data_IF_980058581153
#
_entry.id   IF_980058581153
#
_cell.length_a   1.000
_cell.length_b   1.000
_cell.length_c   1.000
_cell.angle_alpha   90.00
_cell.angle_beta   90.00
_cell.angle_gamma   90.00
#
_symmetry.space_group_name_H-M   'P 1'
#
loop_
_entity.id
_entity.type
_entity.pdbx_description
1 polymer ?
#
# COMPACT_ATOMS: atom_id res chain seq x y z
N UNK A 1 -14.74 9.22 -5.69
CA UNK A 1 -15.80 9.45 -4.35
C UNK A 1 -16.48 8.14 -4.17
N UNK A 2 -15.66 7.37 -3.00
CA UNK A 2 -16.02 6.06 -2.04
C UNK A 2 -17.79 6.23 -1.59
N UNK A 3 -18.71 6.24 -1.88
CA UNK A 3 -19.55 6.17 -1.87
C UNK A 3 -19.69 6.05 -0.24
N UNK A 4 -20.51 6.73 0.72
CA UNK A 4 -20.52 6.81 2.16
C UNK A 4 -21.62 5.41 2.61
N UNK A 5 -21.41 4.46 2.77
CA UNK A 5 -22.13 3.01 3.35
C UNK A 5 -22.21 3.64 4.69
N UNK A 6 -23.72 3.63 4.90
CA UNK A 6 -24.53 4.23 6.13
C UNK A 6 -23.74 3.17 7.16
N UNK A 7 -23.74 3.70 8.70
CA UNK A 7 -22.38 2.83 9.33
C UNK A 7 -23.56 1.79 9.49
N UNK A 8 -22.34 0.76 9.07
CA UNK A 8 -22.41 -0.17 10.24
C UNK A 8 -21.85 -0.26 11.26
N UNK A 9 -22.71 -0.08 11.95
CA UNK A 9 -21.93 -0.37 13.87
C UNK A 9 -21.33 -1.53 13.62
N UNK A 10 -19.70 -1.54 13.34
CA UNK A 10 -19.21 -2.84 13.63
C UNK A 10 -19.07 -3.17 15.77
N UNK A 11 -19.91 -3.73 15.22
CA UNK A 11 -19.81 -4.22 16.85
C UNK A 11 -19.25 -5.38 16.89
N UNK A 12 -17.93 -4.89 17.96
CA UNK A 12 -17.05 -5.35 18.28
C UNK A 12 -17.65 -6.65 19.13
N UNK A 13 -17.35 -8.12 18.87
CA UNK A 13 -18.24 -8.92 19.56
C UNK A 13 -17.07 -9.20 21.17
N UNK A 14 -17.84 -9.91 21.44
CA UNK A 14 -17.60 -9.67 23.13
C UNK A 14 -16.28 -10.54 23.45
N UNK A 15 -16.08 -11.77 22.58
CA UNK A 15 -15.02 -12.08 22.83
C UNK A 15 -13.96 -11.65 21.92
N UNK A 16 -14.06 -11.13 20.54
CA UNK A 16 -13.07 -10.17 20.22
C UNK A 16 -12.60 -9.21 20.83
N UNK A 17 -13.49 -8.33 21.44
CA UNK A 17 -13.41 -7.52 22.35
C UNK A 17 -11.90 -7.84 23.69
N UNK A 18 -13.01 -8.48 24.31
CA UNK A 18 -11.97 -9.43 25.62
C UNK A 18 -10.62 -9.71 25.17
N UNK A 19 -10.09 -10.69 24.25
CA UNK A 19 -8.91 -10.58 23.28
C UNK A 19 -8.66 -9.55 22.91
N UNK A 20 -8.70 -8.15 22.06
CA UNK A 20 -8.24 -6.82 22.34
C UNK A 20 -7.68 -6.55 23.69
N UNK A 21 -8.76 -6.13 24.60
CA UNK A 21 -8.18 -5.74 25.72
C UNK A 21 -7.17 -6.42 27.12
N UNK A 22 -7.22 -7.80 26.54
CA UNK A 22 -6.01 -8.76 26.79
C UNK A 22 -4.55 -8.28 26.50
N UNK A 23 -4.66 -8.52 24.79
CA UNK A 23 -3.07 -7.55 24.28
C UNK A 23 -3.06 -6.30 24.61
N UNK A 24 -3.67 -5.41 24.71
CA UNK A 24 -3.89 -3.88 25.21
C UNK A 24 -2.87 -4.34 26.89
N UNK A 25 -3.97 -4.52 27.89
CA UNK A 25 -3.03 -4.96 28.84
C UNK A 25 -2.12 -5.34 28.94
N UNK A 26 -1.57 -6.66 28.26
CA UNK A 26 -0.33 -7.02 28.49
C UNK A 26 0.93 -6.04 28.06
N UNK A 27 0.66 -5.08 27.00
CA UNK A 27 1.65 -3.94 26.42
C UNK A 27 1.69 -2.70 27.69
N UNK A 28 0.45 -2.80 28.28
CA UNK A 28 0.06 -1.35 28.72
C UNK A 28 0.15 -1.32 30.49
N UNK A 29 -0.18 -2.69 30.55
CA UNK A 29 -0.29 -3.41 32.53
C UNK A 29 -1.78 -3.03 32.80
N UNK A 30 -2.16 -3.02 33.90
CA UNK A 30 -4.03 -3.64 34.53
C UNK A 30 -4.86 -2.05 34.39
N UNK A 31 -3.99 -0.93 34.21
CA UNK A 31 -4.69 0.66 34.54
C UNK A 31 -5.48 0.80 32.47
N UNK A 32 -4.82 -0.11 31.60
CA UNK A 32 -5.59 0.04 30.15
C UNK A 32 -7.10 -0.71 30.47
N UNK A 33 -7.37 -1.76 31.36
CA UNK A 33 -8.12 -2.56 30.90
C UNK A 33 -9.52 -1.68 30.98
N UNK A 34 -10.06 -0.46 31.23
CA UNK A 34 -10.88 -0.08 31.42
C UNK A 34 -11.10 1.28 30.06
N UNK A 35 -9.70 1.03 29.05
CA UNK A 35 -9.82 2.02 27.82
C UNK A 35 -11.11 1.78 27.05
N UNK A 36 -11.68 2.14 26.33
CA UNK A 36 -12.97 2.57 25.47
C UNK A 36 -11.96 2.17 23.99
N UNK A 37 -12.82 1.35 23.21
CA UNK A 37 -12.23 0.89 22.48
C UNK A 37 -13.40 1.61 20.86
N UNK A 38 -13.20 2.43 20.28
CA UNK A 38 -13.36 3.01 19.27
C UNK A 38 -13.24 2.34 18.17
N UNK A 39 -13.74 1.90 17.38
CA UNK A 39 -14.19 1.39 15.63
C UNK A 39 -13.63 2.89 14.61
N UNK A 40 -12.20 3.08 14.51
CA UNK A 40 -11.64 3.80 13.27
C UNK A 40 -12.32 3.18 12.02
N UNK A 41 -12.43 3.96 11.04
CA UNK A 41 -13.09 3.95 9.59
C UNK A 41 -12.42 2.13 9.23
N UNK A 42 -13.21 1.01 9.19
CA UNK A 42 -12.80 -0.09 8.48
C UNK A 42 -11.70 0.13 7.30
N UNK A 43 -10.17 -0.51 7.60
CA UNK A 43 -9.48 -0.37 6.18
C UNK A 43 -9.83 -1.59 5.06
N UNK A 44 -9.27 -1.28 4.06
CA UNK A 44 -9.51 -2.33 3.13
C UNK A 44 -9.20 -3.71 3.47
N UNK A 45 -7.81 -3.76 3.77
CA UNK A 45 -7.25 -4.89 4.41
C UNK A 45 -7.13 -5.28 6.37
N UNK A 46 -7.78 -4.42 7.08
CA UNK A 46 -7.72 -4.76 8.17
C UNK A 46 -8.41 -3.51 8.92
N UNK A 47 -8.83 -4.55 10.16
CA UNK A 47 -9.79 -3.74 11.13
C UNK A 47 -9.04 -3.14 12.39
N UNK A 48 -9.15 -1.60 12.90
CA UNK A 48 -8.16 -0.71 13.57
C UNK A 48 -9.48 -0.15 14.73
N UNK A 49 -9.01 -0.04 15.72
CA UNK A 49 -9.51 0.53 16.81
C UNK A 49 -8.79 1.54 17.81
N UNK A 50 -9.15 2.60 18.12
CA UNK A 50 -8.75 3.87 18.91
C UNK A 50 -8.91 3.33 20.40
N UNK A 51 -7.92 3.44 21.09
CA UNK A 51 -8.33 3.50 22.61
C UNK A 51 -6.86 4.70 23.42
N UNK A 52 -7.41 4.76 24.34
CA UNK A 52 -6.28 5.37 25.26
C UNK A 52 -6.32 4.76 26.39
N UNK A 53 -4.57 5.20 26.70
CA UNK A 53 -4.33 4.49 27.96
C UNK A 53 -3.47 5.97 28.11
N UNK A 54 -3.14 6.11 29.72
CA UNK A 54 -2.55 7.24 30.31
C UNK A 54 -2.64 8.80 29.48
N UNK A 55 -3.87 8.58 28.87
CA UNK A 55 -3.84 9.73 28.61
C UNK A 55 -3.01 9.72 26.72
N UNK A 56 -2.82 9.55 26.44
CA UNK A 56 -2.04 9.11 25.30
C UNK A 56 -3.32 8.39 24.07
N UNK A 57 -2.87 8.47 22.97
CA UNK A 57 -4.05 7.16 21.95
C UNK A 57 -3.44 6.64 20.99
N UNK A 58 -4.13 5.48 20.93
CA UNK A 58 -2.96 4.56 20.28
C UNK A 58 -4.03 4.01 19.11
N UNK A 59 -3.71 3.17 18.20
CA UNK A 59 -4.58 2.74 17.35
C UNK A 59 -3.85 0.86 17.43
N UNK A 60 -4.82 0.20 17.52
CA UNK A 60 -5.21 -1.29 17.57
C UNK A 60 -5.65 -2.02 15.94
N UNK A 61 -4.71 -2.33 15.32
CA UNK A 61 -5.01 -2.61 13.82
C UNK A 61 -4.73 -4.42 14.10
N UNK A 62 -5.34 -5.34 14.09
CA UNK A 62 -5.45 -6.92 13.77
C UNK A 62 -6.33 -6.75 12.22
N UNK A 63 -6.04 -8.55 11.77
CA UNK A 63 -6.03 -9.02 10.14
C UNK A 63 -7.57 -9.10 10.23
N UNK A 64 -7.53 -8.28 9.04
CA UNK A 64 -9.13 -8.58 7.90
C UNK A 64 -9.31 -9.43 7.31
N UNK A 65 -10.44 -10.28 7.15
CA UNK A 65 -10.65 -11.76 6.60
C UNK A 65 -9.82 -11.43 5.50
N UNK A 66 -9.12 -12.73 5.02
CA UNK A 66 -8.46 -13.33 3.97
C UNK A 66 -6.79 -12.92 3.77
N UNK A 67 -6.61 -11.68 4.78
CA UNK A 67 -4.91 -11.31 4.72
C UNK A 67 -3.96 -12.37 5.04
N UNK A 68 -4.46 -13.36 5.71
CA UNK A 68 -3.68 -14.79 6.25
C UNK A 68 -2.87 -15.05 4.93
N UNK A 69 -3.38 -14.91 3.82
CA UNK A 69 -2.67 -15.71 2.21
C UNK A 69 -1.48 -14.45 2.42
N UNK A 70 -2.23 -13.26 2.23
CA UNK A 70 -1.43 -12.15 1.31
C UNK A 70 -0.64 -11.28 1.80
N UNK A 71 -0.35 -11.60 3.59
CA UNK A 71 0.93 -10.46 4.08
C UNK A 71 1.53 -11.68 4.86
N UNK A 72 2.78 -11.17 4.27
CA UNK A 72 3.78 -12.08 5.42
C UNK A 72 4.30 -11.48 6.38
N UNK A 73 4.11 -11.80 7.71
CA UNK A 73 4.20 -11.16 8.89
C UNK A 73 5.21 -10.81 9.33
N UNK A 74 5.98 -11.84 9.08
CA UNK A 74 7.49 -12.04 9.33
C UNK A 74 8.31 -11.08 8.59
N UNK A 75 7.98 -10.50 7.65
CA UNK A 75 8.64 -9.69 6.64
C UNK A 75 8.18 -8.71 7.08
N UNK A 76 6.72 -8.10 7.11
CA UNK A 76 6.63 -6.60 7.55
C UNK A 76 7.27 -6.30 9.33
N UNK A 77 7.50 -7.65 9.84
CA UNK A 77 8.32 -7.46 11.92
C UNK A 77 9.75 -6.86 10.89
N UNK A 78 10.68 -7.54 10.05
CA UNK A 78 11.86 -7.24 9.82
C UNK A 78 11.94 -5.59 9.15
N UNK A 79 10.79 -5.54 8.58
CA UNK A 79 10.86 -4.06 7.63
C UNK A 79 10.51 -3.14 9.04
N UNK A 80 9.55 -3.17 9.67
CA UNK A 80 9.39 -2.04 10.93
C UNK A 80 10.95 -2.22 11.66
N UNK A 81 11.30 -3.40 11.67
CA UNK A 81 12.89 -3.29 13.03
C UNK A 81 13.86 -2.65 12.34
N UNK A 82 13.70 -2.41 10.72
CA UNK A 82 14.71 -2.16 9.79
C UNK A 82 14.39 -0.48 9.90
N UNK A 83 13.14 -0.13 9.65
CA UNK A 83 12.83 1.36 9.68
C UNK A 83 12.66 2.30 11.29
N UNK A 84 12.25 1.39 11.82
CA UNK A 84 11.62 2.10 13.51
C UNK A 84 12.72 3.48 13.91
N UNK A 85 13.76 3.76 13.78
CA UNK A 85 14.44 4.50 13.71
C UNK A 85 15.25 5.61 13.23
N UNK A 86 14.48 5.69 11.67
CA UNK A 86 14.64 7.05 10.75
C UNK A 86 13.88 7.60 10.97
N UNK A 87 12.81 7.26 11.51
CA UNK A 87 11.53 8.57 11.55
C UNK A 87 11.22 9.12 10.47
N UNK A 88 11.01 8.08 9.79
CA UNK A 88 10.14 7.80 8.21
C UNK A 88 8.76 7.39 8.48
N UNK A 89 8.65 6.54 9.68
CA UNK A 89 7.45 5.85 9.79
C UNK A 89 6.55 6.07 11.28
N UNK A 90 5.31 6.02 11.59
CA UNK A 90 4.25 6.08 12.74
C UNK A 90 5.24 5.09 13.81
N UNK A 91 4.89 5.74 15.27
CA UNK A 91 5.62 4.62 16.27
C UNK A 91 5.16 3.58 16.73
N UNK A 92 5.76 2.46 16.07
CA UNK A 92 5.32 1.02 16.61
C UNK A 92 5.41 0.04 17.90
N UNK A 93 4.39 0.70 19.24
CA UNK A 93 4.45 0.11 20.30
C UNK A 93 4.59 -1.47 19.86
N UNK A 94 3.91 -1.92 19.56
CA UNK A 94 3.72 -3.63 19.19
C UNK A 94 3.42 -3.88 17.60
N UNK A 95 4.01 -4.97 17.66
CA UNK A 95 4.05 -5.83 16.29
C UNK A 95 4.21 -7.56 16.23
N UNK A 96 2.71 -8.23 16.30
CA UNK A 96 2.82 -9.68 16.64
C UNK A 96 2.63 -10.68 15.02
N UNK A 97 4.25 -10.79 15.32
CA UNK A 97 3.94 -11.61 13.50
C UNK A 97 2.68 -12.90 13.85
N UNK A 98 2.63 -14.09 14.98
CA UNK A 98 2.03 -15.05 15.02
C UNK A 98 0.22 -14.41 15.67
N UNK A 99 -0.12 -13.37 15.88
CA UNK A 99 -1.73 -12.87 16.02
C UNK A 99 -1.82 -11.93 14.92
N UNK A 100 -0.65 -11.49 14.20
CA UNK A 100 -1.10 -10.45 13.18
C UNK A 100 -1.67 -9.22 13.28
N UNK A 101 -1.20 -8.60 14.74
CA UNK A 101 -1.66 -7.60 15.65
C UNK A 101 -0.75 -6.67 15.11
N UNK A 102 -1.06 -4.76 15.02
CA UNK A 102 -0.03 -4.10 15.69
C UNK A 102 -0.55 -2.79 16.30
N UNK A 103 -0.11 -3.05 17.27
CA UNK A 103 0.10 -1.33 17.90
C UNK A 103 0.80 -0.30 17.56
N UNK A 104 -0.26 1.04 17.45
CA UNK A 104 0.81 2.33 16.98
C UNK A 104 0.25 3.11 17.77
N UNK A 105 1.52 4.33 17.70
CA UNK A 105 0.23 5.58 18.17
C UNK A 105 -0.30 6.61 17.20
N UNK A 106 -1.68 6.87 18.11
CA UNK A 106 -2.14 7.94 17.16
C UNK A 106 -1.59 9.30 17.06
N UNK A 107 -1.81 9.85 16.13
CA UNK A 107 -1.35 11.64 15.97
C UNK A 107 -2.67 11.97 15.87
N UNK A 108 -3.00 13.18 16.61
CA UNK A 108 -3.93 13.86 16.69
C UNK A 108 -3.62 15.23 16.07
N UNK A 109 -4.63 15.79 15.48
CA UNK A 109 -4.12 17.02 14.45
C UNK A 109 -3.14 16.19 13.02
N UNK A 110 -3.98 15.08 12.40
CA UNK A 110 -2.91 14.85 11.50
C UNK A 110 -4.25 14.29 10.53
N UNK A 111 -3.55 14.56 9.41
CA UNK A 111 -4.08 14.20 8.06
C UNK A 111 -3.54 13.44 7.25
N UNK A 112 -4.02 12.67 6.57
CA UNK A 112 -3.54 11.80 5.11
C UNK A 112 -3.65 12.55 4.27
N UNK A 113 -2.25 12.23 3.36
CA UNK A 113 -2.16 13.40 2.07
C UNK A 113 -3.54 13.27 1.16
N UNK A 114 -3.68 14.49 0.76
CA UNK A 114 -5.21 15.05 -0.25
C UNK A 114 -3.69 15.01 -2.07
N UNK A 115 -4.30 14.05 -2.51
CA UNK A 115 -3.99 13.75 -4.27
C UNK A 115 -4.12 15.02 -4.96
N UNK A 116 -5.14 15.68 -4.34
CA UNK A 116 -5.34 17.61 -4.99
C UNK A 116 -4.59 18.53 -5.09
N UNK A 117 -3.82 18.33 -3.61
CA UNK A 117 -3.03 18.76 -3.06
C UNK A 117 -1.71 19.07 -3.83
N UNK A 118 -1.01 19.46 -4.39
CA UNK A 118 0.23 19.60 -5.48
C UNK A 118 1.50 19.51 -4.36
N UNK A 119 1.28 20.59 -3.18
CA UNK A 119 2.09 20.85 -2.44
C UNK A 119 2.19 19.21 -1.60
N UNK A 120 1.26 18.69 -0.96
CA UNK A 120 1.54 17.69 -0.24
C UNK A 120 2.21 16.21 -0.80
N UNK A 121 1.35 16.29 -2.35
CA UNK A 121 1.98 15.47 -3.20
C UNK A 121 3.65 15.44 -3.26
N UNK A 122 4.12 16.75 -3.52
CA UNK A 122 5.27 17.02 -4.06
C UNK A 122 5.96 16.69 -2.57
N UNK A 123 5.51 16.73 -1.33
CA UNK A 123 6.37 16.44 -0.45
C UNK A 123 6.25 14.77 0.23
N UNK A 124 5.22 14.22 -0.53
CA UNK A 124 5.03 12.78 -0.32
C UNK A 124 6.28 12.01 -1.41
N UNK A 125 6.58 12.68 -2.72
CA UNK A 125 7.52 12.16 -3.86
C UNK A 125 9.07 12.89 -2.94
N UNK A 126 9.30 13.95 -2.21
CA UNK A 126 10.43 14.08 -1.91
C UNK A 126 10.99 13.28 -0.86
N UNK A 127 9.82 12.44 0.38
CA UNK A 127 9.98 11.64 1.50
C UNK A 127 10.10 10.57 0.65
N UNK A 128 9.54 9.99 -0.61
CA UNK A 128 10.07 9.14 -1.39
C UNK A 128 11.57 8.76 -1.54
N UNK A 129 11.90 9.81 -2.64
CA UNK A 129 13.40 9.43 -3.08
C UNK A 129 14.18 9.92 -1.58
N UNK A 130 13.88 11.03 -0.55
CA UNK A 130 14.99 10.70 0.45
C UNK A 130 14.77 9.63 0.87
N UNK A 131 13.66 8.78 1.25
CA UNK A 131 13.39 7.43 1.71
C UNK A 131 14.13 6.14 0.61
N UNK A 132 14.43 6.59 -0.53
CA UNK A 132 14.83 5.06 -1.80
C UNK A 132 16.08 5.06 -1.98
N UNK A 133 16.75 6.67 -1.51
CA UNK A 133 18.24 7.25 -1.37
C UNK A 133 18.86 6.49 -0.20
N UNK A 134 18.52 6.01 0.80
CA UNK A 134 19.11 5.09 1.95
C UNK A 134 19.27 3.69 1.32
N UNK A 135 19.18 3.53 0.16
CA UNK A 135 19.78 2.15 -0.60
C UNK A 135 19.38 1.18 0.23
N UNK A 136 17.70 0.68 1.51
CA UNK A 136 18.17 -0.17 2.61
C UNK A 136 17.73 -1.72 1.88
N UNK A 137 18.08 -2.41 2.41
CA UNK A 137 17.93 -4.34 1.94
C UNK A 137 18.02 -5.19 3.05
N UNK A 138 18.00 -6.57 2.80
CA UNK A 138 17.90 -7.60 4.20
C UNK A 138 16.21 -7.91 4.54
N UNK A 139 15.31 -7.32 3.43
CA UNK A 139 14.08 -7.91 3.73
C UNK A 139 13.96 -8.71 2.37
N UNK A 140 12.47 -9.46 2.28
CA UNK A 140 11.97 -9.94 1.35
C UNK A 140 12.33 -9.32 0.19
N UNK A 141 12.45 -9.80 -1.07
CA UNK A 141 12.45 -8.92 -2.40
C UNK A 141 10.93 -9.02 -2.67
N UNK A 142 10.80 -7.93 -3.06
CA UNK A 142 8.71 -7.76 -4.17
C UNK A 142 9.52 -7.69 -5.75
N UNK A 143 9.10 -8.97 -6.48
CA UNK A 143 8.94 -9.00 -7.94
C UNK A 143 7.21 -8.96 -8.29
N UNK A 144 7.16 -7.78 -9.37
CA UNK A 144 5.67 -7.69 -9.32
C UNK A 144 4.93 -8.51 -10.32
N UNK A 145 6.08 -9.39 -11.09
CA UNK A 145 5.22 -10.61 -12.09
C UNK A 145 4.77 -11.78 -11.31
N UNK A 146 6.33 -11.85 -10.34
CA UNK A 146 5.48 -12.84 -9.50
C UNK A 146 4.51 -12.90 -8.29
N UNK A 147 4.30 -11.64 -7.68
CA UNK A 147 3.42 -11.05 -6.86
C UNK A 147 1.98 -11.66 -8.02
N UNK A 148 2.25 -11.36 -9.62
CA UNK A 148 0.63 -11.19 -10.14
C UNK A 148 0.60 -12.33 -10.07
N UNK A 149 1.74 -13.36 -10.50
CA UNK A 149 1.20 -14.66 -10.83
C UNK A 149 0.38 -15.94 -9.46
N UNK A 150 1.19 -14.93 -8.10
CA UNK A 150 0.22 -15.37 -6.65
C UNK A 150 -1.13 -14.96 -6.71
N UNK A 151 -1.35 -13.70 -6.99
CA UNK A 151 -2.57 -13.62 -6.68
C UNK A 151 -3.77 -14.43 -7.92
N UNK A 152 -2.72 -14.54 -9.26
CA UNK A 152 -4.13 -15.40 -10.15
C UNK A 152 -4.60 -16.72 -9.62
N UNK A 153 -3.23 -17.57 -8.77
CA UNK A 153 -3.78 -18.99 -8.34
C UNK A 153 -4.64 -18.60 -6.90
N UNK A 154 -5.31 -17.42 -6.41
CA UNK A 154 -6.48 -17.30 -5.32
C UNK A 154 -7.32 -16.96 -6.09
N UNK A 155 -7.70 -16.41 -7.39
CA UNK A 155 -9.05 -16.46 -8.38
C UNK A 155 -10.00 -17.54 -8.46
N UNK A 156 -11.29 -17.25 -8.70
CA UNK A 156 -12.26 -18.44 -9.15
C UNK A 156 -11.32 -18.21 -11.24
N UNK A 157 -11.57 -19.53 -11.49
CA UNK A 157 -11.12 -20.25 -12.81
C UNK A 157 -11.74 -19.22 -13.95
N UNK A 158 -12.76 -19.05 -13.40
CA UNK A 158 -13.62 -18.16 -14.79
C UNK A 158 -13.20 -16.81 -14.68
N UNK A 159 -13.09 -16.12 -14.03
CA UNK A 159 -11.95 -14.70 -13.69
C UNK A 159 -11.12 -14.72 -14.36
N UNK A 160 -10.32 -15.60 -14.69
CA UNK A 160 -9.17 -16.12 -15.08
C UNK A 160 -8.87 -16.03 -16.71
N UNK A 161 -9.78 -17.01 -17.17
CA UNK A 161 -10.40 -17.72 -18.39
C UNK A 161 -11.48 -16.80 -19.60
N UNK A 162 -11.69 -15.67 -19.09
CA UNK A 162 -12.21 -14.75 -19.11
C UNK A 162 -11.26 -14.41 -20.49
N UNK A 163 -11.46 -14.00 -21.71
CA UNK A 163 -10.78 -13.60 -23.02
C UNK A 163 -10.17 -12.49 -22.78
N UNK A 164 -10.82 -11.23 -22.44
CA UNK A 164 -10.20 -9.59 -21.89
C UNK A 164 -9.34 -9.66 -20.93
N UNK A 165 -9.34 -10.39 -19.84
CA UNK A 165 -8.28 -10.94 -18.89
C UNK A 165 -6.93 -11.31 -19.45
N UNK A 166 -7.56 -12.33 -20.02
CA UNK A 166 -5.88 -13.28 -21.26
C UNK A 166 -5.69 -12.43 -21.84
N UNK A 167 -5.85 -11.65 -22.81
CA UNK A 167 -5.60 -10.34 -23.84
C UNK A 167 -4.75 -9.76 -22.57
N UNK A 168 -5.34 -8.74 -22.14
CA UNK A 168 -3.93 -7.94 -20.45
C UNK A 168 -3.17 -8.34 -20.41
N UNK A 169 -3.67 -9.91 -19.55
CA UNK A 169 -2.57 -10.29 -19.38
C UNK A 169 -1.14 -10.82 -20.13
N UNK A 170 -1.49 -11.43 -21.11
CA UNK A 170 -0.41 -11.18 -22.33
C UNK A 170 0.20 -10.00 -22.79
N UNK A 171 -0.04 -8.76 -22.39
CA UNK A 171 0.21 -7.81 -22.59
C UNK A 171 1.27 -7.18 -21.34
N UNK A 172 1.05 -7.66 -20.36
CA UNK A 172 1.29 -7.64 -18.93
C UNK A 172 2.61 -8.27 -18.81
N UNK A 173 3.00 -9.23 -19.57
CA UNK A 173 3.54 -10.35 -19.42
C UNK A 173 4.94 -9.96 -20.14
N UNK A 174 4.48 -9.19 -21.62
CA UNK A 174 5.33 -8.98 -22.16
C UNK A 174 6.12 -8.01 -22.17
N UNK A 175 5.91 -7.29 -21.13
CA UNK A 175 6.95 -5.96 -20.37
C UNK A 175 8.03 -6.13 -19.27
N UNK A 176 7.78 -8.07 -19.47
CA UNK A 176 8.79 -8.74 -18.38
C UNK A 176 10.63 -8.20 -18.91
N UNK A 177 10.22 -8.56 -20.32
CA UNK A 177 11.83 -8.29 -20.38
C UNK A 177 12.62 -6.89 -20.53
N UNK A 178 11.31 -5.92 -20.43
CA UNK A 178 11.92 -4.46 -20.30
C UNK A 178 11.85 -4.27 -18.98
N UNK A 179 11.79 -4.78 -18.00
CA UNK A 179 10.99 -4.36 -16.75
C UNK A 179 12.85 -5.09 -15.45
N UNK A 180 12.83 -6.56 -16.35
CA UNK A 180 13.86 -7.37 -16.15
C UNK A 180 15.25 -6.67 -15.70
N UNK A 181 15.92 -5.78 -16.40
CA UNK A 181 17.26 -5.35 -15.67
C UNK A 181 16.89 -4.30 -14.36
N UNK A 182 16.18 -3.81 -14.44
CA UNK A 182 15.65 -3.05 -12.76
C UNK A 182 15.20 -3.70 -11.77
N UNK A 183 14.53 -5.05 -11.93
CA UNK A 183 14.08 -6.01 -10.48
C UNK A 183 15.30 -6.41 -10.05
N UNK A 184 16.59 -6.15 -10.82
CA UNK A 184 18.17 -7.31 -10.27
C UNK A 184 19.41 -5.88 -10.04
N UNK A 185 18.59 -5.23 -10.32
CA UNK A 185 20.04 -4.15 -10.00
C UNK A 185 19.53 -2.81 -9.21
N UNK A 186 20.31 -2.12 -8.53
CA UNK A 186 20.20 -1.06 -7.79
C UNK A 186 18.99 -1.06 -7.22
N UNK A 187 18.12 -1.93 -6.72
CA UNK A 187 17.23 -2.41 -5.50
C UNK A 187 17.11 -1.96 -4.52
N UNK A 188 16.06 -1.48 -3.49
CA UNK A 188 16.05 -0.15 -2.45
C UNK A 188 14.63 -1.33 -1.86
N UNK A 189 15.02 -1.08 -0.12
CA UNK A 189 12.92 -1.20 0.22
C UNK A 189 12.18 -0.02 -0.16
N UNK A 190 10.77 -0.70 -0.59
CA UNK A 190 9.87 0.24 -1.02
C UNK A 190 8.96 0.10 -0.69
N UNK A 191 7.93 0.29 -0.45
CA UNK A 191 6.44 0.77 0.62
C UNK A 191 5.79 -0.53 -0.49
N UNK A 192 5.47 -0.19 -1.78
CA UNK A 192 4.93 -1.27 -2.63
C UNK A 192 3.52 -0.59 -2.32
N UNK A 193 2.66 -0.71 -1.29
CA UNK A 193 1.27 0.33 -1.15
C UNK A 193 1.58 1.87 -0.92
N UNK A 194 2.34 2.37 -1.63
CA UNK A 194 2.55 4.02 -1.23
C UNK A 194 1.62 4.28 -1.74
N UNK A 195 0.44 4.53 -1.44
CA UNK A 195 -0.67 5.23 -1.39
C UNK A 195 -1.42 6.35 -0.95
N UNK A 196 -1.52 7.57 -1.14
CA UNK A 196 -1.79 8.45 -0.53
C UNK A 196 -2.60 8.70 0.51
N UNK A 197 -3.38 7.69 0.73
CA UNK A 197 -3.75 7.38 2.30
C UNK A 197 -2.38 6.99 2.97
N UNK A 198 -1.79 6.53 3.01
CA UNK A 198 -0.46 5.94 3.83
C UNK A 198 0.59 6.94 4.16
N UNK A 199 0.47 8.27 3.88
CA UNK A 199 1.31 9.21 3.82
C UNK A 199 0.53 10.40 5.17
N UNK A 200 0.86 10.02 6.01
CA UNK A 200 0.44 10.66 7.30
C UNK A 200 0.94 11.89 7.62
N UNK A 201 0.17 13.01 7.48
CA UNK A 201 1.11 14.46 7.67
C UNK A 201 0.56 14.70 9.08
N UNK A 202 1.48 15.22 10.30
CA UNK A 202 1.34 15.13 11.30
C UNK A 202 1.79 17.04 11.61
N UNK A 203 0.93 17.51 12.84
CA UNK A 203 1.27 19.04 12.94
C UNK A 203 2.72 19.44 13.69
N UNK A 204 3.50 20.18 13.06
CA UNK A 204 4.60 20.37 13.54
C UNK A 204 6.23 19.40 12.35
N UNK A 205 6.13 18.87 11.87
CA UNK A 205 6.53 17.81 11.20
C UNK A 205 6.98 18.14 9.51
N UNK A 206 7.90 18.18 9.49
CA UNK A 206 8.04 18.76 7.84
C UNK A 206 8.36 17.88 6.60
N UNK A 207 8.48 16.56 6.96
CA UNK A 207 7.82 15.25 6.24
C UNK A 207 6.41 14.61 6.85
N UNK A 208 5.65 14.00 5.79
CA UNK A 208 4.39 12.67 6.37
C UNK A 208 5.46 11.60 6.89
N UNK A 209 4.77 11.49 7.57
CA UNK A 209 4.70 9.49 7.93
C UNK A 209 4.31 8.76 6.70
N UNK A 210 4.84 7.60 6.51
CA UNK A 210 4.96 7.14 5.84
C UNK A 210 4.61 5.40 6.53
N UNK A 211 3.18 4.88 6.94
CA UNK A 211 2.47 4.23 7.05
C UNK A 211 2.24 2.68 6.55
N UNK A 212 1.97 1.81 7.24
CA UNK A 212 1.26 0.68 6.99
C UNK A 212 2.08 -0.36 5.83
N UNK A 213 3.43 -1.13 6.28
CA UNK A 213 4.37 -1.59 5.71
C UNK A 213 4.19 -2.74 5.45
N UNK A 214 3.09 -3.26 4.98
CA UNK A 214 2.75 -4.56 5.39
C UNK A 214 2.90 -5.43 3.99
N UNK A 215 3.14 -4.73 2.90
CA UNK A 215 3.31 -5.06 1.45
C UNK A 215 4.56 -4.67 1.37
N UNK A 216 5.98 -4.63 2.05
CA UNK A 216 6.88 -3.61 2.04
C UNK A 216 7.81 -5.03 1.38
N UNK A 217 8.77 -4.49 0.55
CA UNK A 217 9.75 -5.08 -0.05
C UNK A 217 10.98 -4.89 -0.97
N UNK A 218 12.41 -5.33 -1.19
CA UNK A 218 12.90 -4.65 -1.84
C UNK A 218 12.72 -4.94 -3.26
N UNK A 219 12.76 -3.72 -3.95
CA UNK A 219 12.13 -3.95 -5.66
C UNK A 219 12.57 -2.49 -5.83
N UNK A 220 12.52 -2.11 -7.58
CA UNK A 220 12.94 -0.68 -8.25
C UNK A 220 11.84 0.50 -7.09
N UNK A 221 12.66 1.56 -7.01
CA UNK A 221 12.53 2.26 -6.52
C UNK A 221 10.70 2.72 -7.09
N UNK A 222 10.90 2.90 -8.72
CA UNK A 222 10.10 3.52 -9.15
C UNK A 222 8.53 2.40 -9.25
N UNK A 223 8.50 1.90 -8.58
CA UNK A 223 7.31 1.18 -8.38
C UNK A 223 6.31 1.82 -7.14
N UNK A 224 6.62 2.17 -6.21
CA UNK A 224 6.63 3.01 -5.44
C UNK A 224 5.48 4.42 -6.18
N UNK A 225 6.13 5.24 -6.50
CA UNK A 225 5.56 6.18 -7.87
C UNK A 225 4.56 5.75 -8.74
N UNK A 226 4.24 4.59 -9.07
CA UNK A 226 3.44 3.80 -9.94
C UNK A 226 2.39 3.55 -9.21
N UNK A 227 2.53 2.97 -7.81
CA UNK A 227 1.34 2.75 -7.10
C UNK A 227 0.47 3.65 -6.38
N UNK A 228 1.28 5.20 -6.35
CA UNK A 228 0.85 5.98 -5.90
C UNK A 228 -0.09 6.66 -7.28
N UNK A 229 0.50 6.88 -8.37
CA UNK A 229 -0.25 7.30 -9.34
C UNK A 229 -1.35 6.66 -10.29
N UNK A 230 -1.73 5.11 -9.66
CA UNK A 230 -2.60 4.25 -10.21
C UNK A 230 -3.87 4.47 -9.04
N UNK A 231 -3.60 4.86 -7.78
CA UNK A 231 -4.54 4.64 -6.40
C UNK A 231 -5.04 6.03 -6.32
N UNK A 232 -4.42 6.92 -6.99
CA UNK A 232 -5.06 8.22 -6.90
C UNK A 232 -5.81 8.63 -8.67
N UNK A 233 -5.43 7.58 -8.90
CA UNK A 233 -6.59 7.15 -10.76
C UNK A 233 -5.98 8.45 -11.20
N UNK A 234 -4.60 9.17 -11.34
CA UNK A 234 -3.67 9.88 -12.35
C UNK A 234 -4.03 9.68 -13.31
N UNK A 235 -4.42 10.90 -14.23
CA UNK A 235 -4.36 11.00 -15.73
C UNK A 235 -2.85 11.21 -15.90
N UNK A 236 -2.32 10.94 -17.60
CA UNK A 236 -0.80 11.29 -17.63
C UNK A 236 -0.44 12.66 -17.41
N UNK A 237 -0.88 13.87 -17.29
CA UNK A 237 -0.75 15.05 -17.36
C UNK A 237 -0.47 14.82 -15.62
N UNK A 238 -1.14 14.65 -14.76
CA UNK A 238 -1.09 14.09 -13.14
C UNK A 238 0.19 13.51 -13.16
N UNK A 239 -0.02 12.26 -13.62
CA UNK A 239 1.54 11.50 -13.98
C UNK A 239 2.72 12.03 -13.43
N UNK A 240 2.86 13.04 -14.53
CA UNK A 240 3.87 13.95 -15.30
C UNK A 240 4.07 14.83 -14.26
N UNK A 241 3.54 15.41 -13.10
CA UNK A 241 3.73 15.76 -12.32
C UNK A 241 4.12 15.64 -11.15
N UNK A 242 3.88 14.28 -10.94
CA UNK A 242 4.28 13.74 -9.44
C UNK A 242 5.79 12.63 -10.26
N UNK A 243 5.98 12.69 -11.63
CA UNK A 243 6.93 12.24 -11.67
C UNK A 243 8.53 13.64 -11.36
N UNK A 244 7.40 14.74 -11.96
CA UNK A 244 8.79 16.27 -11.63
C UNK A 244 9.04 16.14 -10.19
N UNK A 245 7.88 16.01 -9.62
CA UNK A 245 8.14 16.11 -7.67
C UNK A 245 9.46 15.00 -7.54
N UNK A 246 9.35 13.74 -7.79
CA UNK A 246 10.08 12.84 -7.54
C UNK A 246 11.49 12.84 -8.08
N UNK A 247 11.70 13.24 -9.38
CA UNK A 247 12.65 13.89 -10.03
C UNK A 247 13.19 15.31 -10.81
N UNK A 248 13.41 16.28 -9.24
CA UNK A 248 13.72 17.63 -9.65
C UNK A 248 14.47 18.02 -10.80
N UNK A 249 15.64 17.45 -10.99
CA UNK A 249 15.98 17.53 -12.40
C UNK A 249 15.68 16.79 -13.62
N UNK A 250 14.44 16.13 -13.49
CA UNK A 250 13.86 15.99 -14.69
C UNK A 250 14.37 14.56 -15.12
N UNK A 251 13.43 13.62 -15.98
CA UNK A 251 13.79 12.58 -16.00
C UNK A 251 13.25 12.21 -17.84
N UNK A 252 13.89 10.84 -18.03
CA UNK A 252 14.04 10.73 -19.59
C UNK A 252 12.33 9.81 -19.94
N UNK A 253 12.18 9.80 -21.18
CA UNK A 253 11.07 8.98 -21.55
C UNK A 253 11.26 7.17 -21.22
N UNK A 254 12.13 6.89 -21.68
CA UNK A 254 12.81 5.73 -20.77
C UNK A 254 12.38 5.45 -19.45
N UNK A 255 12.61 6.14 -18.23
CA UNK A 255 11.79 6.22 -16.99
C UNK A 255 10.50 6.66 -16.59
N UNK A 256 9.87 7.42 -17.80
CA UNK A 256 8.41 7.80 -17.97
C UNK A 256 7.97 5.95 -18.45
N UNK A 257 8.47 5.57 -19.20
CA UNK A 257 7.99 3.91 -19.52
C UNK A 257 8.27 3.14 -18.85
N UNK A 258 9.19 2.89 -17.97
CA UNK A 258 9.37 2.37 -16.75
C UNK A 258 8.09 2.50 -15.63
N UNK A 259 8.00 3.70 -15.17
CA UNK A 259 6.51 3.88 -14.41
C UNK A 259 5.28 3.19 -15.45
N UNK A 260 5.42 3.85 -16.23
CA UNK A 260 3.87 3.30 -16.88
C UNK A 260 3.66 1.23 -17.11
N UNK A 261 4.89 0.97 -16.41
CA UNK A 261 5.24 -0.63 -17.20
C UNK A 261 4.73 -0.97 -15.68
N UNK A 262 5.00 -0.23 -14.41
CA UNK A 262 5.09 -0.43 -13.31
C UNK A 262 3.75 -0.28 -12.85
N UNK A 263 2.74 0.93 -13.54
CA UNK A 263 1.47 1.05 -13.78
C UNK A 263 0.46 0.46 -14.47
N UNK A 264 1.09 -0.47 -15.09
CA UNK A 264 -0.04 -1.77 -16.07
C UNK A 264 0.24 -2.93 -14.97
N UNK A 265 1.52 -3.11 -14.71
CA UNK A 265 1.47 -4.10 -14.60
C UNK A 265 0.73 -4.08 -12.65
N UNK A 266 0.84 -2.96 -11.89
CA UNK A 266 0.71 -3.24 -10.47
C UNK A 266 -1.07 -2.57 -10.19
N UNK A 267 -1.46 -2.12 -11.97
CA UNK A 267 -3.18 -2.23 -11.99
C UNK A 267 -3.84 -3.23 -11.82
N UNK A 268 -2.77 -4.42 -12.73
CA UNK A 268 -3.38 -6.04 -12.65
C UNK A 268 -3.34 -6.66 -11.71
N UNK A 269 -2.27 -6.08 -10.55
CA UNK A 269 -2.66 -7.20 -9.29
C UNK A 269 -3.22 -6.52 -8.58
N UNK A 270 -3.81 -4.81 -8.29
CA UNK A 270 -4.44 -4.46 -7.65
C UNK A 270 -6.03 -5.00 -7.45
N UNK A 271 -5.92 -5.17 -9.29
CA UNK A 271 -7.51 -5.80 -9.82
C UNK A 271 -7.90 -7.07 -9.19
N UNK A 272 -6.73 -7.89 -9.56
CA UNK A 272 -6.73 -9.44 -8.52
C UNK A 272 -6.84 -9.44 -7.15
N UNK A 273 -6.37 -8.31 -6.63
CA UNK A 273 -6.51 -8.35 -5.34
C UNK A 273 -7.97 -8.16 -4.60
N UNK A 274 -8.67 -6.91 -5.19
CA UNK A 274 -10.06 -6.65 -5.15
C UNK A 274 -10.86 -7.66 -5.38
N UNK A 275 -10.63 -8.54 -6.75
CA UNK A 275 -11.42 -9.71 -6.60
C UNK A 275 -11.33 -10.98 -5.62
N UNK A 276 -10.16 -11.39 -5.68
CA UNK A 276 -10.30 -12.02 -4.00
C UNK A 276 -10.45 -11.66 -2.82
N UNK A 277 -10.52 -9.99 -2.62
CA UNK A 277 -11.24 -9.42 -1.06
C UNK A 277 -12.43 -9.45 -0.87
N UNK A 278 -13.05 -9.32 -2.68
CA UNK A 278 -14.74 -9.61 -2.44
C UNK A 278 -15.32 -10.85 -2.38
N UNK A 279 -14.24 -11.96 -2.89
CA UNK A 279 -14.53 -13.33 -2.07
C UNK A 279 -15.09 -13.54 -0.65
N UNK A 280 -14.46 -12.47 0.05
CA UNK A 280 -14.69 -12.36 1.18
C UNK A 280 -15.74 -11.25 1.68
N UNK A 281 -16.85 -10.75 1.01
CA UNK A 281 -17.64 -9.48 1.09
C UNK A 281 -17.11 -8.78 1.24
N UNK A 282 -15.65 -7.87 0.68
CA UNK A 282 -15.45 -6.58 0.78
C UNK A 282 -16.16 -6.16 -0.71
N UNK A 283 -16.22 -4.64 -0.95
CA UNK A 283 -16.93 -4.15 -2.26
C UNK A 283 -15.93 -2.67 -2.38
N UNK A 284 -15.40 -2.43 -3.33
CA UNK A 284 -14.53 -1.91 -3.83
C UNK A 284 -14.81 -0.85 -4.86
N UNK A 285 -16.32 0.06 -5.52
CA UNK A 285 -16.70 0.36 -6.40
C UNK A 285 -16.03 0.33 -7.39
N UNK A 286 -16.07 1.68 -8.12
CA UNK A 286 -14.85 1.52 -9.57
C UNK A 286 -13.82 1.67 -9.44
N UNK A 287 -12.79 0.96 -7.78
CA UNK A 287 -11.91 0.81 -7.82
C UNK A 287 -10.98 -0.23 -8.86
N UNK A 288 -11.99 -1.43 -8.60
CA UNK A 288 -11.07 -2.95 -9.73
C UNK A 288 -11.10 -2.22 -11.01
N UNK A 289 -11.99 -1.56 -11.22
CA UNK A 289 -12.25 -1.13 -12.83
C UNK A 289 -11.35 -0.32 -13.19
N UNK A 290 -10.93 0.61 -12.24
CA UNK A 290 -10.17 1.75 -12.56
C UNK A 290 -8.23 1.24 -12.66
N UNK A 291 -8.37 0.08 -12.13
CA UNK A 291 -7.29 -0.73 -11.90
C UNK A 291 -6.48 -1.40 -13.04
N UNK A 292 -7.90 -2.59 -13.54
CA UNK A 292 -8.15 -2.96 -14.69
C UNK A 292 -7.81 -2.09 -16.15
N UNK A 293 -8.12 -0.28 -15.86
CA UNK A 293 -8.21 -0.07 -16.88
C UNK A 293 -6.44 0.84 -17.26
N UNK A 294 -5.45 0.54 -15.85
CA UNK A 294 -4.42 0.92 -15.88
C UNK A 294 -3.69 -0.10 -16.64
N UNK A 295 -4.22 -1.34 -16.33
CA UNK A 295 -3.36 -2.66 -16.56
C UNK A 295 -3.93 -2.77 -18.61
N UNK A 296 -4.92 -2.77 -18.75
CA UNK A 296 -5.49 -2.52 -20.20
C UNK A 296 -4.80 -1.50 -21.02
N UNK A 297 -4.51 -0.19 -20.56
CA UNK A 297 -4.16 0.67 -21.67
C UNK A 297 -3.21 1.21 -21.62
N UNK A 298 -2.45 0.97 -20.34
CA UNK A 298 -0.74 1.59 -19.98
C UNK A 298 0.14 0.35 -21.20
N UNK A 299 0.20 -0.54 -20.96
CA UNK A 299 1.62 -1.29 -22.02
C UNK A 299 1.75 -0.78 -23.59
N UNK A 300 0.26 -0.26 -24.27
CA UNK A 300 0.91 0.18 -25.37
C UNK A 300 0.81 1.57 -24.96
N UNK A 301 1.25 2.59 -24.47
CA UNK A 301 2.02 3.79 -24.23
C UNK A 301 3.73 3.59 -23.86
N UNK A 302 3.71 2.43 -23.18
CA UNK A 302 5.13 1.91 -22.73
C UNK A 302 5.70 1.33 -24.31
N UNK A 303 5.15 0.93 -25.03
CA UNK A 303 5.62 0.62 -26.21
C UNK A 303 5.95 1.92 -27.72
N UNK A 304 4.63 3.04 -27.25
CA UNK A 304 4.83 4.17 -28.09
C UNK A 304 6.43 4.89 -27.12
N UNK A 305 6.44 5.18 -26.07
CA UNK A 305 7.68 5.84 -25.74
C UNK A 305 8.85 5.41 -25.75
N UNK A 306 9.11 3.66 -26.06
CA UNK A 306 10.30 3.10 -26.54
C UNK A 306 10.41 3.00 -27.50
N UNK A 307 9.44 3.15 -28.56
CA UNK A 307 9.72 3.33 -30.31
C UNK A 307 8.69 1.92 -30.93
N UNK A 308 8.69 1.04 -30.17
CA UNK A 308 8.39 -0.15 -30.59
C UNK A 308 6.64 0.11 -30.88
N UNK A 309 6.36 0.08 -32.33
CA UNK A 309 5.23 0.25 -33.17
C UNK A 309 4.87 -0.61 -33.70
#
# INVERSE_FOLDING_TARGET
>A
MVEKKENISIGIDGEEEWFIRRLIRRHFGKVAAGSILLPLKAGMTNDSFLFTVHGEKYIFRYNGYGTERLIDRENEKRVYDLIRFLGITEHVVALSVKSGYKISRYYEHSHVCDPQNQNEVDCCMSALRSFHERGLTGVKVFDPFDTLLFYERLLPEDDIANSAYQEVRENILSLRDFLMPFLTENLTLCHIDSVFDNFLFVEGRECPYLIDWEYAGVSDPLIDIAMFAIYANYSEPETNRLLAGYFPEGYSDRIRARIYAYMAVGGLIWRNWCIYKSLFGVTFGEYADNQFRFAKDYPQKVRALLGDS
#
